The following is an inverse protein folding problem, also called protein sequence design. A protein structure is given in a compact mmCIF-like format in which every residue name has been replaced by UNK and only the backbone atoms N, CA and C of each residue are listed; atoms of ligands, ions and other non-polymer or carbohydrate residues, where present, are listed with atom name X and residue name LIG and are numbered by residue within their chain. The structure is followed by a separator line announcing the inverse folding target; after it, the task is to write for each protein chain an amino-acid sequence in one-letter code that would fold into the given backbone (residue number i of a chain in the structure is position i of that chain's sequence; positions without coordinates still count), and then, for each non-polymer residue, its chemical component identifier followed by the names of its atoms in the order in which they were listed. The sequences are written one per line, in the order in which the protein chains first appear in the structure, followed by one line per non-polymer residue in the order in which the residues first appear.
data_IF_355486856263
#
_entry.id   IF_355486856263
#
_cell.length_a   1.000
_cell.length_b   1.000
_cell.length_c   1.000
_cell.angle_alpha   90.00
_cell.angle_beta   90.00
_cell.angle_gamma   90.00
#
_symmetry.space_group_name_H-M   'P 1'
#
loop_
_entity.id
_entity.type
_entity.pdbx_description
1 polymer ?
#
# COMPACT_ATOMS: atom_id res chain seq x y z
N UNK A 1 4.82 17.61 2.56
CA UNK A 1 4.99 16.80 3.94
C UNK A 1 5.57 17.43 4.68
N UNK A 2 5.39 17.30 5.86
CA UNK A 2 6.12 17.79 7.20
C UNK A 2 6.87 16.39 7.49
N UNK A 3 8.06 16.56 7.45
CA UNK A 3 9.13 15.59 7.85
C UNK A 3 9.41 15.68 8.99
N UNK A 4 9.04 14.99 9.76
CA UNK A 4 9.32 14.50 11.29
C UNK A 4 10.59 13.57 11.67
N UNK A 5 11.60 14.23 12.36
CA UNK A 5 12.53 13.54 12.86
C UNK A 5 12.47 13.00 14.23
N UNK A 6 13.12 11.83 14.12
CA UNK A 6 13.14 11.24 15.99
C UNK A 6 14.63 11.63 16.19
N UNK A 7 14.64 11.91 17.59
CA UNK A 7 15.93 12.60 17.66
C UNK A 7 16.31 11.57 19.15
N UNK A 8 17.44 11.30 19.95
CA UNK A 8 17.54 10.67 20.83
C UNK A 8 18.43 12.22 21.19
N UNK A 9 18.77 12.59 22.36
CA UNK A 9 18.52 13.66 23.42
C UNK A 9 19.22 13.36 24.47
N UNK A 10 20.55 13.55 24.93
CA UNK A 10 20.74 13.24 26.56
C UNK A 10 21.05 15.23 26.92
N UNK A 11 20.27 15.50 28.06
CA UNK A 11 20.42 16.90 28.24
C UNK A 11 20.48 16.82 29.90
N UNK A 12 21.45 18.08 30.69
CA UNK A 12 21.82 18.00 31.84
C UNK A 12 20.25 19.03 32.41
N UNK A 13 19.80 18.87 33.50
CA UNK A 13 19.09 19.47 34.43
C UNK A 13 19.78 20.39 35.26
N UNK A 14 19.09 21.55 35.78
CA UNK A 14 19.54 22.52 36.46
C UNK A 14 20.31 21.87 38.03
N UNK A 15 20.55 21.19 38.19
CA UNK A 15 20.94 19.98 39.44
C UNK A 15 21.81 18.80 39.00
N UNK A 16 22.30 19.18 37.61
CA UNK A 16 23.37 18.84 37.04
C UNK A 16 23.21 17.05 37.06
N UNK A 17 21.69 16.68 36.95
CA UNK A 17 21.59 14.88 36.66
C UNK A 17 21.65 15.34 35.40
N UNK A 18 21.68 14.05 34.91
CA UNK A 18 21.60 13.90 33.35
C UNK A 18 20.12 13.20 32.89
N UNK A 19 19.00 13.84 32.40
CA UNK A 19 18.06 13.33 31.88
C UNK A 19 18.36 12.43 30.00
N UNK A 20 18.12 11.53 29.62
CA UNK A 20 17.90 10.74 28.55
C UNK A 20 16.27 10.71 27.74
N UNK A 21 16.26 10.84 27.21
CA UNK A 21 14.99 11.25 26.54
C UNK A 21 14.88 11.02 24.54
N UNK A 22 13.85 10.82 24.31
CA UNK A 22 13.52 10.73 22.40
C UNK A 22 12.23 11.57 22.66
N UNK A 23 12.90 12.57 21.34
CA UNK A 23 11.23 13.55 21.01
C UNK A 23 11.06 13.78 19.38
N UNK A 24 10.30 13.67 19.12
CA UNK A 24 9.99 14.45 18.01
C UNK A 24 9.68 15.87 17.61
N UNK A 25 10.37 15.81 16.67
CA UNK A 25 10.62 17.75 16.20
C UNK A 25 10.85 17.12 14.87
N UNK A 26 10.57 18.59 14.22
CA UNK A 26 10.64 18.99 12.59
C UNK A 26 12.20 19.11 12.29
N UNK A 27 12.91 19.89 13.49
CA UNK A 27 14.53 20.13 13.54
C UNK A 27 14.91 20.50 14.70
N UNK A 28 15.82 19.96 14.65
CA UNK A 28 17.21 20.06 15.64
C UNK A 28 17.08 21.11 16.44
N UNK A 29 16.98 22.64 15.95
CA UNK A 29 16.76 23.88 16.53
C UNK A 29 15.45 24.07 17.40
N UNK A 30 14.55 23.10 17.04
CA UNK A 30 13.06 23.11 17.67
C UNK A 30 13.23 22.30 19.09
N UNK A 31 13.96 21.07 18.58
CA UNK A 31 14.10 20.39 19.93
C UNK A 31 15.04 21.40 20.60
N UNK A 32 16.04 21.78 20.59
CA UNK A 32 16.87 22.51 21.10
C UNK A 32 15.94 23.56 21.69
N UNK A 33 15.58 24.60 21.60
CA UNK A 33 14.47 25.50 22.21
C UNK A 33 13.23 24.50 23.30
N UNK A 34 12.90 23.33 22.84
CA UNK A 34 11.56 22.56 23.79
C UNK A 34 12.76 22.45 25.03
N UNK A 35 13.90 22.25 24.63
CA UNK A 35 14.77 20.88 25.91
C UNK A 35 14.86 22.74 27.07
N UNK A 36 15.62 23.71 26.00
CA UNK A 36 15.36 24.81 27.15
C UNK A 36 14.76 25.46 27.81
N UNK A 37 13.60 25.37 27.31
CA UNK A 37 12.63 25.61 27.56
C UNK A 37 11.89 24.89 28.78
N UNK A 38 12.18 23.95 29.19
CA UNK A 38 11.91 22.63 30.13
C UNK A 38 12.98 22.79 30.79
N UNK A 39 14.27 23.80 31.16
CA UNK A 39 15.12 23.79 31.86
C UNK A 39 16.27 23.10 32.22
N UNK A 40 16.09 22.69 30.54
CA UNK A 40 17.70 21.21 30.32
C UNK A 40 18.43 21.82 29.38
N UNK A 41 19.86 21.44 30.06
CA UNK A 41 20.25 22.05 28.94
C UNK A 41 20.96 20.79 28.26
N UNK A 42 20.71 20.61 26.75
CA UNK A 42 21.05 19.86 25.60
C UNK A 42 22.64 19.56 25.14
N UNK A 43 23.70 18.73 26.05
CA UNK A 43 24.93 18.17 25.60
C UNK A 43 24.91 17.00 24.17
N UNK A 44 23.90 16.71 24.14
CA UNK A 44 23.82 16.03 22.54
C UNK A 44 23.03 15.44 22.17
N UNK A 45 22.64 15.82 20.54
CA UNK A 45 21.61 15.69 20.17
C UNK A 45 22.06 14.33 18.93
N UNK A 46 21.17 13.35 18.92
CA UNK A 46 21.73 12.35 17.49
C UNK A 46 20.17 12.35 17.16
N UNK A 47 20.04 12.37 15.32
CA UNK A 47 18.91 11.86 14.81
C UNK A 47 19.04 10.07 14.76
N UNK A 48 18.31 9.54 15.22
CA UNK A 48 18.53 8.06 15.32
C UNK A 48 17.57 7.59 14.00
N UNK A 49 16.56 8.01 13.67
CA UNK A 49 15.90 7.67 12.36
C UNK A 49 14.90 8.49 11.56
N UNK A 50 14.93 8.17 10.19
CA UNK A 50 14.01 9.46 9.34
C UNK A 50 12.95 8.52 9.14
N UNK A 51 11.93 9.01 9.29
CA UNK A 51 10.42 8.67 9.39
C UNK A 51 9.65 8.54 8.16
N UNK A 52 10.33 7.66 7.29
CA UNK A 52 9.35 7.03 6.18
C UNK A 52 8.44 6.04 7.02
N UNK A 53 7.18 6.64 6.68
CA UNK A 53 5.84 5.91 6.92
C UNK A 53 6.17 4.76 5.90
N UNK A 54 6.04 3.41 6.56
CA UNK A 54 6.39 2.50 6.32
C UNK A 54 5.55 1.41 6.55
N UNK A 55 5.18 0.31 5.94
CA UNK A 55 3.98 -0.64 6.30
C UNK A 55 3.97 -1.01 7.82
N UNK A 56 4.58 -1.19 8.29
CA UNK A 56 5.06 -1.39 10.04
C UNK A 56 4.36 -0.30 10.62
N UNK A 57 3.99 0.97 10.27
CA UNK A 57 3.65 2.12 10.80
C UNK A 57 1.95 1.74 10.93
N UNK A 58 1.20 1.11 10.03
CA UNK A 58 -0.23 1.13 9.61
C UNK A 58 -0.45 0.06 10.71
N UNK A 59 0.51 -1.17 11.02
CA UNK A 59 -0.09 -2.25 11.79
C UNK A 59 -0.03 -1.74 13.46
N UNK A 60 0.75 -0.55 13.88
CA UNK A 60 0.68 0.09 15.06
C UNK A 60 -0.47 0.94 15.01
N UNK A 61 -1.26 1.70 13.75
CA UNK A 61 -1.97 2.46 14.31
C UNK A 61 -3.65 1.46 14.14
N UNK A 62 -3.51 0.56 13.52
CA UNK A 62 -4.84 -0.51 13.67
C UNK A 62 -4.61 -1.03 15.06
N UNK A 63 -3.40 -1.47 15.62
CA UNK A 63 -3.70 -1.88 17.03
C UNK A 63 -3.98 -0.86 18.23
N UNK A 64 -3.43 0.66 17.90
CA UNK A 64 -3.61 1.38 18.94
C UNK A 64 -5.12 1.91 18.65
N UNK A 65 -5.80 2.01 17.44
CA UNK A 65 -7.09 2.20 17.27
C UNK A 65 -8.11 1.11 17.93
N UNK A 66 -7.57 -0.28 17.91
CA UNK A 66 -8.31 -1.53 18.03
C UNK A 66 -8.18 -1.50 19.98
N UNK A 67 -6.60 -1.10 20.38
CA UNK A 67 -6.36 -0.73 22.29
C UNK A 67 -7.32 0.52 22.51
N UNK A 68 -7.24 1.37 21.68
CA UNK A 68 -8.39 2.49 22.00
C UNK A 68 -9.66 2.38 22.08
N UNK A 69 -10.29 1.31 20.79
CA UNK A 69 -12.01 1.23 21.32
C UNK A 69 -12.16 0.32 22.32
N UNK A 70 -11.36 -0.69 22.09
CA UNK A 70 -11.75 -1.65 23.24
C UNK A 70 -11.81 -0.90 24.46
N UNK A 71 -10.82 -0.26 25.48
CA UNK A 71 -10.84 0.34 26.51
C UNK A 71 -12.09 1.94 26.44
N UNK A 72 -12.46 2.43 25.41
CA UNK A 72 -13.31 3.39 25.13
C UNK A 72 -14.85 2.27 25.59
N UNK A 73 -14.87 0.98 24.76
CA UNK A 73 -16.02 0.50 25.18
C UNK A 73 -16.10 -0.11 26.88
N UNK A 74 -15.17 0.05 27.23
CA UNK A 74 -15.65 -0.15 28.86
C UNK A 74 -15.69 1.09 29.66
N UNK A 75 -16.32 2.34 28.69
CA UNK A 75 -16.43 3.24 29.60
C UNK A 75 -15.44 4.41 29.90
N UNK A 76 -14.48 3.62 29.81
CA UNK A 76 -13.26 4.84 30.55
C UNK A 76 -12.88 6.11 29.82
N UNK A 77 -12.99 7.18 30.72
CA UNK A 77 -12.27 8.13 29.96
C UNK A 77 -11.23 8.25 29.15
N UNK A 78 -11.43 9.15 27.52
CA UNK A 78 -10.17 8.94 26.33
C UNK A 78 -8.58 8.98 27.25
N UNK A 79 -8.52 10.22 27.82
CA UNK A 79 -7.17 10.46 28.72
C UNK A 79 -6.88 9.12 29.41
N UNK A 80 -7.54 8.62 29.96
CA UNK A 80 -7.21 7.72 30.89
C UNK A 80 -6.58 6.01 30.17
N UNK A 81 -7.42 6.29 29.10
CA UNK A 81 -7.08 5.23 27.79
C UNK A 81 -5.80 5.39 27.13
N UNK A 82 -5.38 6.77 26.79
CA UNK A 82 -4.42 6.95 25.80
C UNK A 82 -3.34 7.23 26.95
N UNK A 83 -3.23 7.03 28.54
CA UNK A 83 -2.29 7.26 29.44
C UNK A 83 -2.13 5.89 29.83
N UNK A 84 -2.95 4.69 29.71
CA UNK A 84 -2.30 2.92 29.27
C UNK A 84 -1.74 2.84 28.25
N UNK A 85 -2.29 2.93 27.16
CA UNK A 85 -1.54 2.96 25.74
C UNK A 85 -0.02 3.45 25.89
N UNK A 86 0.43 4.83 26.24
CA UNK A 86 1.40 5.36 26.41
C UNK A 86 2.51 4.39 27.14
N UNK A 87 2.01 3.92 28.20
CA UNK A 87 2.81 3.09 29.24
C UNK A 87 2.98 1.55 28.48
N UNK A 88 1.85 0.87 28.10
CA UNK A 88 2.13 -0.03 26.85
C UNK A 88 2.98 -0.34 26.00
N UNK A 89 3.54 1.42 25.44
CA UNK A 89 3.72 1.28 23.85
C UNK A 89 5.46 1.17 23.68
N UNK A 90 5.64 -0.36 23.39
CA UNK A 90 6.92 -0.39 23.19
C UNK A 90 8.08 0.18 22.10
N UNK A 91 7.01 0.71 21.11
CA UNK A 91 7.68 1.33 19.80
C UNK A 91 8.19 2.78 20.39
N UNK A 92 9.32 3.44 20.66
CA UNK A 92 9.84 5.07 20.97
C UNK A 92 8.70 6.01 19.95
N UNK A 93 8.47 5.82 18.83
CA UNK A 93 7.97 7.42 17.96
C UNK A 93 6.61 7.10 18.15
N UNK A 94 5.74 5.77 18.53
CA UNK A 94 4.39 5.66 19.01
C UNK A 94 4.13 6.49 20.03
N UNK A 95 5.47 5.79 21.44
CA UNK A 95 5.16 6.52 22.36
C UNK A 95 5.43 8.38 22.42
N UNK A 96 6.20 8.49 21.32
CA UNK A 96 6.58 10.04 21.36
C UNK A 96 5.31 10.55 20.98
N UNK A 97 4.21 10.15 19.90
CA UNK A 97 3.13 10.86 19.74
C UNK A 97 2.18 10.47 20.32
N UNK A 98 1.61 9.49 20.65
CA UNK A 98 0.71 9.51 21.97
C UNK A 98 0.91 10.18 22.83
N UNK A 99 2.03 10.47 23.35
CA UNK A 99 2.31 11.67 24.46
C UNK A 99 2.29 13.01 24.09
N UNK A 100 2.07 13.34 23.09
CA UNK A 100 2.19 14.56 22.53
C UNK A 100 0.67 15.09 22.05
N UNK A 101 0.26 13.76 21.69
CA UNK A 101 -1.36 14.50 21.89
C UNK A 101 -2.24 14.11 22.86
N UNK A 102 -1.69 13.35 24.14
CA UNK A 102 -1.96 13.45 25.22
C UNK A 102 -2.03 14.53 25.94
N UNK A 103 -0.94 14.90 26.02
CA UNK A 103 -0.49 16.38 26.28
C UNK A 103 -1.08 17.66 25.49
N UNK A 104 -1.73 17.21 24.03
CA UNK A 104 -2.81 18.57 23.36
C UNK A 104 -4.01 18.17 24.23
N UNK A 105 -4.31 16.99 24.04
CA UNK A 105 -5.98 17.24 24.73
C UNK A 105 -5.61 17.39 26.23
N UNK A 106 -5.16 16.93 27.18
CA UNK A 106 -4.82 17.49 28.35
C UNK A 106 -4.62 19.44 28.52
N UNK A 107 -4.50 20.19 27.37
CA UNK A 107 -5.03 21.53 27.11
C UNK A 107 -6.02 21.78 26.84
N UNK A 108 -6.84 20.82 26.19
CA UNK A 108 -8.31 21.12 26.06
C UNK A 108 -8.40 21.05 24.34
N UNK A 109 -6.83 20.56 23.79
CA UNK A 109 -7.61 20.20 22.24
C UNK A 109 -8.55 19.09 22.03
N UNK A 110 -9.11 19.32 21.02
CA UNK A 110 -9.99 18.12 20.62
C UNK A 110 -8.74 17.15 20.05
N UNK A 111 -9.04 15.55 20.34
CA UNK A 111 -8.86 14.25 19.71
C UNK A 111 -8.27 14.36 18.17
N UNK A 112 -9.37 14.71 17.75
CA UNK A 112 -9.62 14.74 15.84
C UNK A 112 -8.33 16.08 15.63
N UNK A 113 -8.59 17.45 16.40
CA UNK A 113 -7.20 18.28 15.68
C UNK A 113 -5.98 17.85 16.23
N UNK A 114 -5.87 17.21 17.20
CA UNK A 114 -4.20 16.92 17.67
C UNK A 114 -4.29 15.80 16.40
N UNK A 115 -4.98 14.67 16.14
CA UNK A 115 -4.23 13.61 15.14
C UNK A 115 -4.03 14.51 13.50
N UNK A 116 -4.52 15.73 13.02
CA UNK A 116 -4.13 16.26 12.22
C UNK A 116 -3.03 16.61 12.16
N UNK A 117 -2.07 16.76 13.31
CA UNK A 117 -1.15 17.00 13.35
C UNK A 117 0.09 15.61 12.49
N UNK A 118 -0.54 14.85 12.60
CA UNK A 118 -0.04 13.80 11.56
C UNK A 118 -0.35 12.81 10.42
N UNK A 119 -0.38 14.06 9.59
CA UNK A 119 -1.61 13.53 8.66
C UNK A 119 -1.22 11.91 7.42
N UNK A 120 0.06 11.85 7.68
CA UNK A 120 0.70 9.95 7.34
C UNK A 120 0.18 9.40 8.26
N UNK A 121 0.21 9.84 9.50
CA UNK A 121 -0.38 8.33 9.95
C UNK A 121 -1.54 8.31 10.20
N UNK A 122 -2.51 9.45 10.32
CA UNK A 122 -3.93 9.27 10.28
C UNK A 122 -4.42 9.90 8.87
N UNK A 123 -5.15 9.50 7.86
CA UNK A 123 -5.67 10.11 6.98
C UNK A 123 -6.79 10.77 6.98
N UNK A 124 -7.59 12.01 6.29
CA UNK A 124 -8.49 12.57 6.87
C UNK A 124 -9.71 11.83 6.92
N UNK A 125 -10.55 10.80 6.58
CA UNK A 125 -11.22 10.31 7.03
C UNK A 125 -10.94 9.97 8.05
N UNK A 126 -9.64 9.28 8.94
CA UNK A 126 -10.12 8.93 10.27
C UNK A 126 -9.78 9.88 11.56
N UNK A 127 -9.44 10.90 10.81
CA UNK A 127 -9.47 12.40 11.45
C UNK A 127 -11.33 12.70 11.47
N UNK A 128 -12.11 12.80 10.26
CA UNK A 128 -13.02 13.51 10.39
C UNK A 128 -14.23 12.50 11.23
N UNK A 129 -14.08 10.99 11.01
CA UNK A 129 -14.93 9.82 12.36
C UNK A 129 -14.58 10.55 13.74
N UNK A 130 -12.98 10.69 13.75
CA UNK A 130 -12.94 10.89 15.39
C UNK A 130 -14.09 12.13 15.77
N UNK A 131 -13.66 13.18 14.71
CA UNK A 131 -14.62 14.87 14.66
C UNK A 131 -15.81 14.30 15.00
N UNK A 132 -16.61 13.58 14.53
CA UNK A 132 -17.61 13.31 14.26
C UNK A 132 -18.15 12.66 15.62
N UNK A 133 -17.50 11.36 16.39
CA UNK A 133 -17.98 10.58 17.71
C UNK A 133 -17.33 11.57 18.55
N UNK A 134 -16.37 12.92 18.45
CA UNK A 134 -15.99 13.88 19.75
C UNK A 134 -17.89 14.91 19.58
N UNK A 135 -18.04 14.74 18.77
CA UNK A 135 -19.15 15.90 18.78
C UNK A 135 -20.47 15.56 18.88
N UNK A 136 -20.68 14.02 18.82
CA UNK A 136 -21.60 12.82 19.31
C UNK A 136 -21.49 12.52 20.22
N UNK A 137 -20.56 12.37 21.06
CA UNK A 137 -20.18 11.43 22.38
C UNK A 137 -20.29 9.88 21.80
N UNK A 138 -20.11 9.67 20.69
CA UNK A 138 -19.96 8.38 20.43
C UNK A 138 -18.38 7.98 19.66
N UNK A 139 -17.40 8.20 20.11
CA UNK A 139 -16.20 7.96 20.25
C UNK A 139 -16.01 6.47 19.72
N UNK A 140 -16.69 5.64 21.01
CA UNK A 140 -16.29 3.96 20.66
C UNK A 140 -17.10 3.62 19.15
N UNK A 141 -18.02 3.80 19.29
CA UNK A 141 -18.48 3.31 18.08
C UNK A 141 -17.68 3.65 16.35
N UNK A 142 -17.76 5.17 17.02
CA UNK A 142 -16.35 5.67 15.66
C UNK A 142 -15.23 5.07 15.52
N UNK A 143 -14.72 4.45 16.44
CA UNK A 143 -13.44 4.20 16.79
C UNK A 143 -13.86 2.65 16.24
N UNK A 144 -14.48 1.48 16.87
CA UNK A 144 -14.70 0.35 15.98
C UNK A 144 -15.41 0.00 14.82
N UNK A 145 -15.80 1.47 14.33
CA UNK A 145 -16.30 1.53 13.00
C UNK A 145 -14.97 1.47 11.85
N UNK A 146 -13.85 2.50 12.25
CA UNK A 146 -12.86 2.75 11.70
C UNK A 146 -11.62 1.44 11.97
N UNK A 147 -11.44 0.19 13.16
CA UNK A 147 -10.88 -0.77 13.16
C UNK A 147 -11.43 -1.75 12.18
N UNK A 148 -13.09 -1.98 12.20
CA UNK A 148 -13.32 -2.58 10.47
C UNK A 148 -12.43 -2.54 9.74
N UNK A 149 -12.96 -0.76 9.07
CA UNK A 149 -12.31 -0.80 7.76
C UNK A 149 -10.79 -1.25 7.79
N UNK A 150 -10.00 -0.65 8.89
CA UNK A 150 -8.60 -1.16 9.00
C UNK A 150 -8.31 -2.70 8.36
N UNK A 151 -8.90 -3.04 9.48
CA UNK A 151 -8.78 -4.48 9.31
C UNK A 151 -9.06 -5.09 7.76
N UNK A 152 -10.23 -4.43 7.13
CA UNK A 152 -10.63 -5.17 5.88
C UNK A 152 -9.41 -4.82 4.94
N UNK A 153 -9.02 -3.38 5.08
CA UNK A 153 -7.75 -3.13 4.17
C UNK A 153 -6.59 -3.80 4.14
N UNK A 154 -6.01 -4.51 5.73
CA UNK A 154 -4.90 -5.22 5.59
C UNK A 154 -5.22 -6.64 5.22
N UNK A 155 -6.68 -7.18 5.10
CA UNK A 155 -6.35 -8.32 4.92
C UNK A 155 -6.77 -8.45 3.63
N UNK A 156 -7.53 -7.39 2.58
CA UNK A 156 -6.91 -7.50 1.20
C UNK A 156 -5.36 -6.88 0.97
N UNK A 157 -4.99 -5.59 1.14
CA UNK A 157 -3.60 -6.20 1.24
C UNK A 157 -2.46 -7.54 1.77
N UNK A 158 -2.60 -7.84 2.54
CA UNK A 158 -1.88 -9.08 2.89
C UNK A 158 -2.43 -10.29 1.71
N UNK A 159 -4.04 -10.33 1.43
CA UNK A 159 -3.95 -11.22 0.00
C UNK A 159 -2.65 -11.03 -1.25
N UNK A 160 -2.96 -9.49 -1.46
CA UNK A 160 -2.34 -9.13 -2.86
C UNK A 160 -1.02 -9.20 -2.68
N UNK A 161 -0.64 -9.28 -1.63
CA UNK A 161 1.27 -9.73 -0.90
C UNK A 161 1.69 -11.09 -1.18
N UNK A 162 0.55 -11.77 -0.86
CA UNK A 162 0.77 -13.13 -0.68
C UNK A 162 0.32 -13.88 -1.99
N UNK A 163 -0.17 -13.24 -2.58
CA UNK A 163 -0.65 -13.50 -4.49
C UNK A 163 0.64 -13.11 -4.80
N UNK A 164 0.96 -12.30 -5.25
CA UNK A 164 2.53 -12.20 -5.52
C UNK A 164 3.59 -12.56 -5.09
N UNK A 165 3.63 -13.17 -3.70
CA UNK A 165 5.19 -13.53 -3.49
C UNK A 165 5.35 -14.93 -3.99
N UNK A 166 4.54 -16.29 -4.48
CA UNK A 166 4.59 -17.20 -4.64
C UNK A 166 5.18 -17.23 -6.12
N UNK A 167 4.26 -15.98 -7.34
CA UNK A 167 5.41 -16.26 -8.52
C UNK A 167 6.84 -15.59 -8.63
N UNK A 168 6.94 -14.56 -7.40
CA UNK A 168 8.21 -14.16 -7.50
C UNK A 168 9.44 -14.81 -6.97
N UNK A 169 9.16 -15.94 -6.21
CA UNK A 169 9.97 -16.79 -5.71
C UNK A 169 10.20 -17.92 -6.91
N UNK A 170 9.07 -18.54 -7.52
CA UNK A 170 9.63 -19.46 -8.07
C UNK A 170 10.38 -18.93 -9.28
N UNK A 171 9.68 -17.74 -10.03
CA UNK A 171 10.49 -16.97 -10.92
C UNK A 171 11.76 -17.13 -10.85
N UNK A 172 12.00 -16.12 -9.70
CA UNK A 172 13.35 -16.33 -9.27
C UNK A 172 14.21 -17.25 -9.33
N UNK A 173 13.66 -18.90 -8.60
CA UNK A 173 14.23 -19.75 -8.71
C UNK A 173 14.83 -20.59 -9.59
N UNK A 174 13.67 -20.63 -10.91
CA UNK A 174 13.88 -21.07 -12.13
C UNK A 174 14.56 -20.00 -13.00
N UNK A 175 14.84 -18.60 -13.13
CA UNK A 175 15.65 -17.85 -13.32
C UNK A 175 17.07 -18.43 -13.20
N UNK A 176 17.25 -18.52 -11.99
CA UNK A 176 18.59 -19.18 -11.54
C UNK A 176 19.11 -20.07 -12.43
N UNK A 177 18.12 -21.73 -12.10
CA UNK A 177 18.13 -22.53 -12.99
C UNK A 177 18.49 -22.59 -13.94
N UNK A 178 17.78 -21.42 -15.10
CA UNK A 178 17.66 -21.56 -16.31
C UNK A 178 19.35 -20.69 -16.66
N UNK A 179 19.60 -19.60 -15.86
CA UNK A 179 20.86 -18.75 -15.93
C UNK A 179 22.06 -19.77 -15.86
N UNK A 180 21.91 -20.91 -14.94
CA UNK A 180 22.93 -21.27 -14.85
C UNK A 180 23.39 -22.49 -15.51
N UNK A 181 22.59 -22.90 -16.24
CA UNK A 181 22.17 -23.66 -17.67
C UNK A 181 22.85 -23.27 -18.88
N UNK A 182 22.34 -22.13 -19.24
CA UNK A 182 23.42 -21.31 -20.24
C UNK A 182 24.50 -21.03 -19.87
N UNK A 183 25.26 -20.64 -18.45
CA UNK A 183 26.13 -20.06 -18.49
C UNK A 183 27.28 -21.35 -18.71
N UNK A 184 27.16 -22.53 -17.07
CA UNK A 184 28.09 -23.32 -17.54
C UNK A 184 27.93 -24.45 -18.38
N UNK A 185 26.24 -24.68 -18.38
CA UNK A 185 26.21 -25.94 -19.51
C UNK A 185 26.37 -25.91 -20.75
N UNK A 186 25.62 -24.74 -21.72
CA UNK A 186 25.81 -24.50 -22.68
C UNK A 186 26.88 -24.61 -23.46
N UNK A 187 27.69 -23.91 -22.49
CA UNK A 187 29.35 -23.68 -23.33
C UNK A 187 30.26 -25.04 -23.66
N UNK A 188 29.95 -25.75 -22.53
CA UNK A 188 31.07 -26.94 -22.51
C UNK A 188 30.58 -27.86 -23.58
N UNK A 189 28.78 -28.06 -23.98
CA UNK A 189 28.85 -28.56 -25.31
C UNK A 189 28.89 -27.64 -26.53
N UNK A 190 28.95 -26.29 -26.25
CA UNK A 190 29.89 -25.68 -27.76
C UNK A 190 31.47 -26.31 -27.79
N UNK A 191 32.11 -26.72 -26.75
CA UNK A 191 33.28 -27.14 -26.92
C UNK A 191 33.48 -28.68 -27.34
N UNK A 192 32.12 -29.59 -27.17
CA UNK A 192 32.05 -31.01 -27.85
C UNK A 192 31.95 -31.02 -28.74
N UNK A 193 31.31 -30.04 -29.51
CA UNK A 193 30.97 -29.72 -30.81
C UNK A 193 32.06 -29.44 -31.94
N UNK A 194 32.56 -28.58 -31.06
CA UNK A 194 34.05 -27.73 -32.00
C UNK A 194 34.86 -29.17 -32.56
N UNK A 195 35.15 -30.10 -31.57
CA UNK A 195 35.89 -30.82 -31.97
C UNK A 195 35.28 -31.62 -32.73
N UNK A 196 34.17 -32.05 -33.07
CA UNK A 196 33.59 -32.74 -34.52
C UNK A 196 32.97 -32.12 -35.52
N UNK A 197 33.91 -31.05 -36.06
CA UNK A 197 33.57 -30.07 -37.40
C UNK A 197 32.12 -30.06 -37.46
N UNK A 198 30.81 -30.48 -36.93
CA UNK A 198 29.75 -30.64 -36.90
C UNK A 198 29.19 -28.83 -36.46
N UNK A 199 28.37 -28.46 -37.73
CA UNK A 199 27.75 -27.28 -37.47
C UNK A 199 26.12 -27.18 -36.69
N UNK A 200 26.40 -26.75 -35.76
CA UNK A 200 25.54 -26.67 -34.48
C UNK A 200 23.78 -26.23 -35.23
N UNK A 201 23.04 -26.82 -34.63
CA UNK A 201 21.74 -26.26 -35.13
C UNK A 201 21.35 -24.72 -34.71
N UNK A 202 20.33 -24.10 -35.60
CA UNK A 202 19.40 -23.00 -35.33
C UNK A 202 19.07 -22.46 -33.74
N UNK A 203 18.58 -23.52 -33.82
CA UNK A 203 18.07 -23.96 -32.01
C UNK A 203 19.18 -23.03 -30.72
N UNK A 204 20.06 -24.20 -30.96
CA UNK A 204 21.52 -24.07 -30.06
C UNK A 204 22.42 -22.73 -30.55
N UNK A 205 22.37 -22.41 -31.39
CA UNK A 205 23.25 -21.42 -32.21
C UNK A 205 22.28 -19.87 -31.55
N UNK A 206 21.55 -19.81 -31.86
CA UNK A 206 20.58 -18.38 -31.30
C UNK A 206 20.84 -18.90 -29.38
N UNK A 207 20.67 -19.61 -28.98
CA UNK A 207 21.03 -20.01 -27.23
C UNK A 207 22.33 -19.65 -27.04
N UNK A 208 23.35 -20.39 -27.73
CA UNK A 208 24.80 -19.99 -27.87
C UNK A 208 24.99 -18.33 -27.69
N UNK A 209 24.79 -17.77 -28.48
CA UNK A 209 24.30 -16.07 -28.92
C UNK A 209 23.90 -15.82 -27.50
N UNK A 210 23.34 -16.04 -27.15
CA UNK A 210 22.24 -15.26 -25.84
C UNK A 210 23.06 -15.68 -24.58
N UNK A 211 23.62 -16.45 -24.12
CA UNK A 211 24.64 -17.01 -23.41
C UNK A 211 25.73 -15.48 -23.27
N UNK A 212 26.56 -16.15 -24.83
CA UNK A 212 27.80 -15.51 -24.47
C UNK A 212 27.54 -13.75 -24.80
N UNK A 213 26.30 -13.64 -24.55
CA UNK A 213 25.42 -12.18 -24.30
C UNK A 213 25.86 -11.72 -23.12
N UNK A 214 25.05 -12.99 -22.22
CA UNK A 214 25.25 -12.62 -20.85
C UNK A 214 26.26 -13.19 -19.98
N UNK A 215 26.88 -13.72 -20.13
CA UNK A 215 28.45 -13.92 -19.79
C UNK A 215 29.57 -12.48 -19.85
N UNK A 216 29.17 -11.81 -21.14
CA UNK A 216 29.91 -10.84 -21.38
C UNK A 216 29.72 -9.53 -21.31
N UNK A 217 28.14 -9.18 -21.07
CA UNK A 217 27.70 -8.02 -20.71
C UNK A 217 26.68 -7.91 -19.66
N UNK A 218 26.17 -9.17 -18.96
CA UNK A 218 25.72 -9.59 -17.87
C UNK A 218 25.57 -8.53 -16.86
N UNK A 219 26.92 -8.38 -16.54
CA UNK A 219 26.97 -7.50 -15.51
C UNK A 219 26.99 -6.00 -15.89
N UNK A 220 27.47 -5.54 -16.47
CA UNK A 220 26.69 -4.33 -17.31
C UNK A 220 25.35 -4.10 -17.66
N UNK A 221 24.67 -5.09 -18.47
CA UNK A 221 23.12 -4.99 -18.51
C UNK A 221 22.15 -5.34 -16.87
N UNK A 222 23.21 -5.54 -16.09
CA UNK A 222 22.47 -5.87 -14.89
C UNK A 222 22.36 -4.47 -13.93
N UNK A 223 23.88 -4.32 -14.33
CA UNK A 223 23.58 -2.62 -13.77
C UNK A 223 23.06 -1.02 -14.43
N UNK A 224 23.15 -1.45 -15.62
CA UNK A 224 21.98 -0.81 -17.06
C UNK A 224 20.73 -1.18 -16.07
N UNK A 225 20.45 -2.21 -15.59
CA UNK A 225 18.86 -2.55 -15.49
C UNK A 225 18.07 -1.36 -14.24
N UNK A 226 19.47 -1.78 -13.44
CA UNK A 226 19.45 -1.20 -11.73
C UNK A 226 19.10 0.48 -12.02
N UNK A 227 20.04 1.02 -12.34
CA UNK A 227 20.30 2.30 -12.44
C UNK A 227 19.07 3.06 -13.44
N UNK A 228 18.47 2.68 -14.65
CA UNK A 228 17.34 2.50 -15.64
C UNK A 228 16.41 2.49 -14.75
N UNK A 229 16.04 1.45 -13.84
CA UNK A 229 14.62 1.77 -12.75
C UNK A 229 14.49 2.43 -11.89
N UNK A 230 16.76 2.85 -11.02
CA UNK A 230 15.87 3.88 -9.98
C UNK A 230 15.75 5.20 -10.65
N UNK A 231 16.47 5.34 -12.32
CA UNK A 231 16.15 6.44 -13.07
C UNK A 231 14.06 6.58 -13.36
N UNK A 232 13.92 5.50 -13.41
CA UNK A 232 12.30 5.51 -13.71
C UNK A 232 11.35 5.76 -12.25
N UNK A 233 12.04 5.15 -11.21
CA UNK A 233 11.34 5.63 -9.27
C UNK A 233 11.73 7.03 -9.46
N UNK A 234 12.69 7.76 -9.89
CA UNK A 234 12.87 9.22 -9.78
C UNK A 234 12.05 10.28 -10.53
N UNK A 235 12.17 9.31 -11.87
CA UNK A 235 11.08 10.05 -12.33
C UNK A 235 9.80 9.96 -12.21
N UNK A 236 9.02 9.06 -12.06
CA UNK A 236 7.92 8.85 -11.29
C UNK A 236 7.44 9.70 -10.25
N UNK A 237 8.62 9.48 -9.39
CA UNK A 237 8.31 10.77 -8.12
C UNK A 237 8.30 12.37 -8.45
N UNK A 238 9.14 12.30 -9.85
CA UNK A 238 9.23 13.77 -9.93
C UNK A 238 7.76 14.42 -10.63
N UNK A 239 7.15 13.61 -11.29
CA UNK A 239 6.20 13.96 -12.81
C UNK A 239 4.91 12.95 -12.43
N UNK A 240 3.99 13.89 -11.63
CA UNK A 240 2.63 13.11 -11.14
C UNK A 240 1.95 12.59 -12.73
N UNK A 241 2.25 13.21 -14.24
CA UNK A 241 1.94 12.68 -15.61
C UNK A 241 2.27 10.98 -15.31
N UNK A 242 3.17 10.88 -15.27
CA UNK A 242 3.61 9.77 -15.25
C UNK A 242 2.99 8.31 -14.62
N UNK A 243 2.69 8.54 -13.28
CA UNK A 243 1.92 8.14 -12.83
C UNK A 243 0.60 7.69 -13.02
N UNK A 244 0.00 9.34 -13.85
CA UNK A 244 -1.34 8.69 -13.91
C UNK A 244 -1.78 8.28 -15.78
N UNK A 245 -0.51 8.16 -16.47
CA UNK A 245 -0.17 7.02 -17.57
C UNK A 245 -0.03 5.97 -17.65
N UNK A 246 0.72 5.19 -16.47
CA UNK A 246 1.35 4.08 -15.74
C UNK A 246 -0.21 3.42 -15.08
N UNK A 247 -1.09 4.26 -14.59
CA UNK A 247 -2.65 3.74 -13.92
C UNK A 247 -3.74 3.57 -15.10
N UNK A 248 -3.70 4.81 -15.97
CA UNK A 248 -4.24 4.72 -17.33
C UNK A 248 -4.06 3.60 -18.05
N UNK A 249 -2.56 2.72 -18.30
CA UNK A 249 -2.28 1.60 -18.90
C UNK A 249 -2.84 0.52 -18.45
N UNK A 250 -1.94 0.46 -16.58
CA UNK A 250 -2.71 -0.52 -16.11
C UNK A 250 -4.08 -1.09 -16.08
N UNK A 251 -5.12 -0.02 -16.69
CA UNK A 251 -6.33 0.02 -16.84
C UNK A 251 -6.76 -0.69 -18.18
N UNK A 252 -5.82 -1.22 -19.11
CA UNK A 252 -6.42 -1.61 -20.05
C UNK A 252 -6.23 -3.62 -20.19
N UNK A 253 -5.70 -3.73 -18.68
CA UNK A 253 -5.43 -5.57 -18.72
C UNK A 253 -6.65 -5.80 -17.55
N UNK A 254 -7.47 -6.24 -18.05
CA UNK A 254 -8.98 -6.37 -18.01
C UNK A 254 -9.13 -7.52 -16.55
N UNK A 255 -8.60 -7.78 -16.08
CA UNK A 255 -8.52 -8.36 -14.58
C UNK A 255 -8.13 -7.29 -13.44
N UNK A 256 -6.62 -6.67 -13.93
CA UNK A 256 -6.47 -5.85 -13.24
C UNK A 256 -7.45 -4.59 -12.46
N UNK A 257 -8.18 -4.03 -13.92
CA UNK A 257 -9.53 -2.97 -13.90
C UNK A 257 -10.28 -3.47 -13.06
N UNK A 258 -10.58 -4.39 -12.92
CA UNK A 258 -11.98 -5.03 -12.16
C UNK A 258 -11.31 -5.49 -10.84
N UNK A 259 -10.10 -5.41 -10.45
CA UNK A 259 -9.58 -5.50 -9.69
C UNK A 259 -9.87 -3.78 -8.57
N UNK A 260 -8.92 -2.60 -9.38
CA UNK A 260 -8.71 -1.68 -9.01
C UNK A 260 -10.24 -1.22 -8.85
N UNK A 261 -11.18 -1.51 -9.88
CA UNK A 261 -12.41 -0.86 -9.93
C UNK A 261 -13.31 -0.91 -8.55
N UNK A 262 -13.43 -2.49 -7.91
CA UNK A 262 -14.19 -2.94 -7.26
C UNK A 262 -13.43 -2.54 -5.57
N UNK A 263 -11.92 -2.24 -6.07
CA UNK A 263 -11.32 -1.90 -4.64
C UNK A 263 -11.76 -0.42 -4.11
N UNK A 264 -12.18 0.49 -5.19
CA UNK A 264 -12.40 2.06 -5.83
C UNK A 264 -13.50 2.41 -5.02
N UNK A 265 -14.53 1.75 -5.80
CA UNK A 265 -16.01 1.52 -5.18
C UNK A 265 -16.36 0.97 -4.17
N UNK A 266 -15.74 -0.04 -3.91
CA UNK A 266 -15.85 -0.33 -1.79
C UNK A 266 -15.60 0.38 -1.32
N UNK A 267 -14.37 1.26 -1.18
CA UNK A 267 -13.28 2.45 -0.52
C UNK A 267 -14.58 3.13 -0.48
N UNK A 268 -15.15 3.78 -1.32
CA UNK A 268 -16.43 5.08 -2.15
C UNK A 268 -17.56 4.75 -0.84
N UNK A 269 -18.16 3.46 -1.28
CA UNK A 269 -19.44 3.35 -0.49
C UNK A 269 -19.17 3.16 0.94
N UNK A 270 -18.03 2.23 1.25
CA UNK A 270 -17.63 2.42 2.85
C UNK A 270 -17.51 3.31 3.31
N UNK A 271 -16.87 4.36 2.60
CA UNK A 271 -16.11 6.11 3.44
C UNK A 271 -17.99 6.94 3.45
N UNK A 272 -18.94 6.44 2.15
CA UNK A 272 -20.45 7.14 2.75
C UNK A 272 -21.04 6.93 3.31
N UNK A 273 -21.16 5.13 3.33
CA UNK A 273 -22.28 4.34 4.45
C UNK A 273 -21.32 4.55 6.26
N UNK A 274 -20.80 4.85 6.50
CA UNK A 274 -19.78 4.86 7.66
C UNK A 274 -20.05 6.66 8.14
N UNK A 275 -19.80 7.45 7.41
CA UNK A 275 -20.21 8.82 7.19
C UNK A 275 -22.02 9.07 7.64
N UNK A 276 -22.61 8.36 6.99
CA UNK A 276 -23.78 8.25 7.04
C UNK A 276 -24.51 7.75 8.28
N UNK A 277 -23.69 6.46 9.03
CA UNK A 277 -23.82 5.74 10.15
C UNK A 277 -23.47 6.79 11.05
N UNK A 278 -22.60 7.31 10.99
CA UNK A 278 -22.07 8.33 11.83
C UNK A 278 -23.07 9.73 12.31
N UNK A 279 -23.98 9.76 11.25
CA UNK A 279 -24.79 10.88 11.14
C UNK A 279 -24.27 12.44 10.03
N UNK A 280 -23.51 11.86 9.38
CA UNK A 280 -22.75 13.28 8.83
C UNK A 280 -23.92 13.43 7.26
N UNK A 281 -24.18 14.60 6.61
CA UNK A 281 -24.34 14.66 5.65
C UNK A 281 -23.76 14.17 4.25
N UNK A 282 -24.34 13.37 3.39
CA UNK A 282 -23.62 12.87 2.24
C UNK A 282 -22.84 13.67 1.77
N UNK A 283 -22.89 15.06 1.44
CA UNK A 283 -21.86 15.56 0.89
C UNK A 283 -20.75 16.04 2.00
N UNK A 284 -20.77 15.76 3.10
CA UNK A 284 -19.22 15.71 3.96
C UNK A 284 -18.88 14.24 3.67
N UNK A 285 -19.23 13.39 3.64
CA UNK A 285 -19.04 11.75 2.71
C UNK A 285 -18.12 12.10 1.86
N UNK A 286 -18.73 12.49 0.90
CA UNK A 286 -18.07 12.74 -0.25
C UNK A 286 -17.02 13.74 -0.42
N UNK A 287 -17.12 14.67 -0.03
CA UNK A 287 -15.47 15.01 1.21
C UNK A 287 -14.83 14.77 1.73
N UNK A 288 -15.39 13.41 2.37
CA UNK A 288 -14.13 12.68 3.14
C UNK A 288 -13.54 11.62 2.07
N UNK A 289 -14.29 11.12 0.71
CA UNK A 289 -14.17 10.32 0.04
C UNK A 289 -12.80 10.72 -0.90
N UNK A 290 -13.26 12.14 -1.24
CA UNK A 290 -12.57 12.37 -2.11
C UNK A 290 -11.31 13.04 -1.36
N UNK A 291 -11.18 12.99 -0.41
CA UNK A 291 -9.53 12.61 0.55
C UNK A 291 -8.85 12.06 0.71
N UNK A 292 -9.61 10.54 0.36
CA UNK A 292 -8.61 9.49 0.49
C UNK A 292 -9.02 8.78 -0.72
N UNK A 293 -9.44 8.91 -1.78
CA UNK A 293 -9.22 8.27 -2.92
C UNK A 293 -8.09 8.37 -3.95
N UNK A 294 -7.42 7.98 -4.59
CA UNK A 294 -6.06 8.40 -5.16
C UNK A 294 -6.31 7.13 -6.03
N UNK A 295 -7.01 7.45 -7.06
CA UNK A 295 -7.10 6.90 -8.13
C UNK A 295 -7.84 8.16 -8.71
N UNK A 296 -6.95 8.47 -9.74
CA UNK A 296 -7.28 9.90 -10.84
C UNK A 296 -8.92 9.69 -11.22
N UNK A 297 -9.37 8.68 -12.21
CA UNK A 297 -10.40 8.37 -12.63
C UNK A 297 -11.78 8.20 -11.34
N UNK A 298 -11.48 7.57 -10.49
CA UNK A 298 -12.43 7.75 -9.11
C UNK A 298 -12.74 9.13 -8.62
N UNK A 299 -10.97 9.98 -8.50
CA UNK A 299 -11.03 11.12 -7.67
C UNK A 299 -12.00 12.16 -8.83
N UNK A 300 -11.97 11.99 -9.89
CA UNK A 300 -12.95 13.13 -10.61
C UNK A 300 -14.33 12.98 -10.90
N UNK A 301 -14.41 11.45 -10.90
CA UNK A 301 -15.80 11.36 -10.83
C UNK A 301 -16.50 11.63 -9.68
N UNK A 302 -15.84 11.17 -8.40
CA UNK A 302 -16.36 11.82 -7.05
C UNK A 302 -16.42 13.03 -6.49
N UNK A 303 -15.62 13.81 -7.55
CA UNK A 303 -15.77 15.47 -7.60
C UNK A 303 -16.68 15.94 -8.72
N UNK A 304 -16.98 15.21 -9.31
CA UNK A 304 -18.13 15.50 -10.18
C UNK A 304 -19.51 15.19 -9.51
N UNK A 305 -19.63 14.08 -8.68
CA UNK A 305 -20.98 13.69 -7.88
C UNK A 305 -21.03 14.84 -6.93
N UNK A 306 -19.76 14.81 -6.15
CA UNK A 306 -20.43 16.44 -5.39
C UNK A 306 -20.80 17.81 -5.73
N UNK A 307 -20.35 17.94 -6.97
CA UNK A 307 -20.76 19.16 -7.42
C UNK A 307 -22.00 19.00 -7.54
N UNK A 308 -22.86 18.57 -8.23
CA UNK A 308 -23.86 17.72 -8.80
C UNK A 308 -25.09 17.72 -7.87
N UNK A 309 -24.89 16.70 -6.60
CA UNK A 309 -25.25 16.56 -5.41
C UNK A 309 -25.80 17.56 -4.60
N UNK A 310 -24.77 18.51 -4.67
CA UNK A 310 -24.75 20.25 -4.17
C UNK A 310 -25.70 20.88 -4.77
N UNK A 311 -25.98 20.43 -6.01
CA UNK A 311 -26.69 21.06 -7.04
C UNK A 311 -28.26 20.69 -6.87
N UNK A 312 -28.39 19.81 -6.08
CA UNK A 312 -30.03 19.21 -5.36
C UNK A 312 -30.28 18.44 -6.43
N UNK A 313 -28.93 17.57 -7.52
CA UNK A 313 -29.71 16.30 -8.02
C UNK A 313 -29.39 15.35 -8.17
N UNK A 314 -30.44 14.34 -7.55
CA UNK A 314 -30.28 12.68 -7.16
C UNK A 314 -28.76 11.63 -7.50
N UNK A 315 -28.24 11.30 -6.23
CA UNK A 315 -26.95 10.56 -6.78
C UNK A 315 -27.15 9.69 -7.37
N UNK A 316 -28.26 9.19 -7.52
CA UNK A 316 -28.54 7.45 -8.51
C UNK A 316 -28.22 8.07 -10.05
N UNK A 317 -29.08 9.15 -10.42
CA UNK A 317 -29.14 10.25 -11.71
C UNK A 317 -27.37 10.31 -12.18
N UNK A 318 -26.66 11.27 -11.08
CA UNK A 318 -25.36 11.05 -10.98
C UNK A 318 -24.29 10.59 -11.34
N UNK A 319 -24.88 9.01 -10.64
CA UNK A 319 -23.89 7.58 -11.07
C UNK A 319 -24.04 7.45 -12.70
N UNK A 320 -25.34 7.61 -13.20
CA UNK A 320 -25.46 7.31 -14.09
C UNK A 320 -24.65 7.93 -15.64
N UNK A 321 -24.50 9.22 -14.79
CA UNK A 321 -23.68 9.86 -16.18
C UNK A 321 -21.95 9.72 -15.96
N UNK A 322 -21.65 8.66 -15.35
CA UNK A 322 -20.15 8.23 -15.09
C UNK A 322 -19.80 6.92 -15.20
N UNK A 323 -18.93 6.78 -16.41
CA UNK A 323 -18.94 5.30 -16.82
C UNK A 323 -17.58 4.43 -15.71
N UNK A 324 -17.30 4.91 -14.50
CA UNK A 324 -16.64 4.13 -14.14
C UNK A 324 -17.58 3.44 -12.87
N UNK A 325 -18.84 3.53 -12.67
CA UNK A 325 -19.91 3.22 -11.57
C UNK A 325 -20.60 2.11 -12.72
N UNK A 326 -20.30 1.06 -12.01
CA UNK A 326 -21.69 -0.06 -13.41
C UNK A 326 -23.33 0.28 -12.51
N UNK A 327 -23.91 -0.24 -13.39
CA UNK A 327 -25.42 -0.20 -13.36
C UNK A 327 -25.77 -0.46 -12.07
N UNK A 328 -25.71 -1.50 -11.07
CA UNK A 328 -25.68 -2.04 -10.08
C UNK A 328 -25.45 -1.15 -9.14
N UNK A 329 -24.54 0.13 -9.09
CA UNK A 329 -24.21 1.45 -8.06
C UNK A 329 -25.32 2.14 -7.85
N UNK A 330 -25.97 2.44 -9.67
CA UNK A 330 -27.76 3.37 -9.91
C UNK A 330 -28.86 2.42 -9.28
N UNK A 331 -29.23 1.87 -9.26
CA UNK A 331 -30.33 0.25 -8.55
C UNK A 331 -29.99 0.36 -7.14
N UNK A 332 -29.15 0.03 -6.43
CA UNK A 332 -28.84 0.42 -5.25
C UNK A 332 -29.32 1.41 -4.93
N UNK A 333 -28.66 2.67 -5.14
CA UNK A 333 -28.79 3.89 -4.98
C UNK A 333 -30.33 4.37 -5.23
N UNK A 334 -30.25 4.17 -6.11
CA UNK A 334 -32.20 4.43 -6.48
C UNK A 334 -33.07 4.02 -5.40
N UNK A 335 -32.95 3.06 -5.45
CA UNK A 335 -33.59 2.40 -4.52
C UNK A 335 -33.82 2.46 -2.88
N UNK A 336 -32.40 3.37 -2.60
CA UNK A 336 -31.92 3.95 -1.31
C UNK A 336 -32.37 4.96 -1.43
N UNK A 337 -32.33 6.04 -2.25
CA UNK A 337 -32.85 7.23 -2.18
C UNK A 337 -34.76 7.50 -2.00
N UNK A 338 -35.28 6.27 -2.77
CA UNK A 338 -36.90 5.63 -2.96
C UNK A 338 -37.25 5.71 -1.44
N UNK A 339 -36.61 5.05 -1.38
CA UNK A 339 -36.76 3.94 0.51
C UNK A 339 -36.97 5.09 1.56
N UNK A 340 -35.54 6.21 1.13
CA UNK A 340 -35.02 6.76 2.31
C UNK A 340 -34.02 6.03 3.34
N UNK A 341 -33.86 4.55 2.81
CA UNK A 341 -32.77 3.69 3.33
C UNK A 341 -31.45 3.84 2.74
N UNK A 342 -30.51 5.25 2.53
CA UNK A 342 -29.67 4.83 1.78
C UNK A 342 -28.41 4.01 2.22
N UNK A 343 -28.61 4.53 3.80
CA UNK A 343 -27.34 3.94 4.57
C UNK A 343 -27.14 2.52 4.47
N UNK A 344 -28.17 1.46 4.62
CA UNK A 344 -28.62 0.19 4.58
C UNK A 344 -28.05 0.31 3.07
N UNK A 345 -28.26 0.66 2.05
CA UNK A 345 -28.21 0.36 0.90
C UNK A 345 -26.69 0.38 0.27
N UNK A 346 -26.16 1.95 0.94
CA UNK A 346 -24.57 2.31 0.52
C UNK A 346 -23.43 1.23 1.51
N UNK A 347 -24.23 0.33 2.48
CA UNK A 347 -23.48 -0.85 3.36
C UNK A 347 -23.62 -1.83 2.39
N UNK A 348 -24.50 -2.37 2.01
CA UNK A 348 -24.53 -3.70 0.96
C UNK A 348 -23.69 -3.23 -0.32
N UNK A 349 -23.60 -2.22 -1.10
CA UNK A 349 -22.70 -2.09 -2.08
C UNK A 349 -21.05 -2.09 -1.44
N UNK A 350 -21.21 -1.60 -0.52
CA UNK A 350 -19.73 -1.54 0.22
C UNK A 350 -19.29 -3.20 0.38
N UNK A 351 -19.79 -4.02 1.10
CA UNK A 351 -19.17 -4.81 1.48
C UNK A 351 -19.24 -6.29 0.09
N UNK A 352 -20.67 -5.73 -0.85
CA UNK A 352 -20.17 -6.73 -2.15
C UNK A 352 -19.23 -6.29 -3.07
N UNK A 353 -18.72 -4.97 -3.37
CA UNK A 353 -17.48 -4.51 -3.77
C UNK A 353 -16.27 -5.15 -3.52
N UNK A 354 -16.02 -5.18 -1.88
CA UNK A 354 -14.73 -5.47 -1.17
C UNK A 354 -14.93 -6.93 -1.04
N UNK A 355 -16.07 -7.97 -1.05
CA UNK A 355 -15.90 -9.16 -1.26
C UNK A 355 -15.69 -9.47 -2.97
N UNK A 356 -16.40 -8.80 -3.91
CA UNK A 356 -15.84 -9.11 -4.96
C UNK A 356 -14.27 -8.69 -5.16
N UNK A 357 -13.79 -7.72 -4.55
CA UNK A 357 -12.10 -7.78 -4.95
C UNK A 357 -11.48 -8.53 -4.53
N UNK A 358 -11.57 -9.09 -2.84
CA UNK A 358 -11.09 -10.56 -2.42
C UNK A 358 -10.99 -11.93 -3.43
N UNK A 359 -12.19 -11.80 -3.94
CA UNK A 359 -12.42 -13.25 -4.71
C UNK A 359 -11.65 -12.59 -5.95
N UNK A 360 -11.39 -12.15 -6.36
CA UNK A 360 -10.62 -11.66 -7.85
C UNK A 360 -9.19 -11.26 -7.35
N UNK A 361 -8.80 -10.94 -6.42
CA UNK A 361 -7.96 -11.67 -5.33
C UNK A 361 -7.04 -12.73 -5.25
N UNK A 362 -7.98 -13.45 -5.43
CA UNK A 362 -7.97 -14.92 -4.60
C UNK A 362 -7.42 -16.08 -6.15
N UNK A 363 -8.84 -15.13 -7.16
CA UNK A 363 -8.51 -16.22 -8.22
C UNK A 363 -7.24 -15.55 -9.15
N UNK A 364 -6.45 -14.64 -8.88
CA UNK A 364 -5.56 -14.28 -9.92
C UNK A 364 -4.23 -14.66 -9.03
N UNK A 365 -4.20 -15.53 -7.94
CA UNK A 365 -3.35 -16.59 -7.58
C UNK A 365 -3.39 -17.99 -8.13
N UNK A 366 -4.97 -18.69 -8.25
CA UNK A 366 -5.39 -19.59 -8.94
C UNK A 366 -4.65 -19.77 -9.90
N UNK A 367 -4.84 -18.75 -10.96
CA UNK A 367 -4.64 -18.34 -12.35
C UNK A 367 -3.19 -18.57 -12.70
N UNK A 368 -2.38 -17.75 -11.60
CA UNK A 368 -1.16 -16.88 -12.05
C UNK A 368 0.29 -18.94 -12.13
N UNK A 369 -0.32 -19.48 -11.17
CA UNK A 369 0.66 -21.06 -11.17
C UNK A 369 0.21 -21.66 -12.46
N UNK A 370 -0.83 -21.96 -13.03
CA UNK A 370 -0.86 -22.42 -13.81
C UNK A 370 0.24 -22.32 -15.10
N UNK A 371 -0.10 -21.05 -15.24
CA UNK A 371 0.52 -20.22 -16.55
C UNK A 371 2.15 -20.20 -16.00
N UNK A 372 2.55 -20.07 -14.73
CA UNK A 372 4.22 -19.98 -14.66
C UNK A 372 4.53 -21.59 -14.89
N UNK A 373 3.90 -22.62 -14.49
CA UNK A 373 3.99 -23.72 -14.69
C UNK A 373 4.37 -23.98 -16.20
N UNK A 374 3.42 -23.51 -17.47
CA UNK A 374 3.79 -24.05 -19.03
C UNK A 374 4.63 -22.83 -19.06
N UNK A 375 4.71 -22.03 -18.61
CA UNK A 375 5.79 -21.18 -19.33
C UNK A 375 7.58 -21.49 -18.94
N UNK A 376 7.17 -21.93 -17.43
CA UNK A 376 8.52 -22.65 -16.97
C UNK A 376 8.89 -24.14 -18.11
N UNK A 377 7.95 -24.85 -18.04
CA UNK A 377 7.97 -26.38 -18.70
C UNK A 377 8.42 -25.56 -20.09
N UNK A 378 7.85 -24.79 -21.04
CA UNK A 378 8.14 -24.42 -21.90
C UNK A 378 9.71 -24.03 -22.40
N UNK A 379 10.25 -23.62 -21.18
CA UNK A 379 11.75 -22.44 -21.46
C UNK A 379 12.73 -24.26 -20.88
N UNK A 380 12.60 -24.39 -20.27
CA UNK A 380 13.01 -25.75 -20.01
C UNK A 380 12.77 -26.55 -21.13
N UNK A 381 11.73 -26.92 -21.90
CA UNK A 381 11.49 -27.88 -22.88
C UNK A 381 12.51 -27.59 -24.15
N UNK A 382 12.57 -26.25 -24.11
CA UNK A 382 13.10 -25.74 -25.27
C UNK A 382 15.18 -25.46 -24.76
N UNK A 383 14.85 -25.44 -23.90
CA UNK A 383 16.42 -25.88 -23.47
C UNK A 383 17.01 -26.87 -23.64
N UNK A 384 16.09 -27.97 -23.16
CA UNK A 384 16.63 -29.48 -23.45
C UNK A 384 16.53 -29.75 -24.68
N UNK A 385 15.39 -29.28 -25.40
CA UNK A 385 15.34 -29.54 -27.08
C UNK A 385 16.80 -29.38 -27.41
N UNK A 386 17.41 -27.50 -26.99
CA UNK A 386 18.88 -27.45 -27.41
C UNK A 386 19.68 -28.02 -27.07
N UNK A 387 19.70 -28.90 -25.74
CA UNK A 387 20.49 -29.60 -25.24
C UNK A 387 21.39 -30.90 -26.47
N UNK A 388 19.91 -31.80 -26.27
CA UNK A 388 19.79 -32.59 -27.16
C UNK A 388 19.92 -32.69 -28.42
N UNK A 389 19.29 -31.71 -29.29
CA UNK A 389 19.35 -31.95 -30.51
C UNK A 389 20.54 -31.80 -31.10
N UNK A 390 21.45 -31.18 -31.06
CA UNK A 390 23.13 -31.34 -31.01
C UNK A 390 23.12 -33.21 -30.95
N UNK A 391 23.85 -33.96 -30.43
CA UNK A 391 23.57 -35.09 -29.71
C UNK A 391 23.34 -36.03 -31.06
N UNK A 392 21.73 -36.18 -30.88
CA UNK A 392 21.51 -36.87 -32.27
C UNK A 392 22.31 -36.60 -33.73
N UNK A 393 22.57 -35.41 -34.01
CA UNK A 393 23.38 -34.95 -35.07
C UNK A 393 24.80 -35.64 -35.37
N UNK A 394 25.25 -35.58 -34.25
CA UNK A 394 26.45 -36.24 -34.13
C UNK A 394 26.18 -37.52 -34.07
N UNK A 395 25.57 -38.68 -33.72
CA UNK A 395 25.45 -39.86 -33.57
C UNK A 395 25.13 -40.23 -35.24
N UNK A 396 24.52 -38.95 -36.14
CA UNK A 396 24.23 -40.10 -37.43
C UNK A 396 25.37 -39.17 -38.47
N UNK A 397 26.39 -38.04 -37.63
CA UNK A 397 27.69 -38.23 -38.30
C UNK A 397 29.09 -39.00 -38.42
N UNK A 398 28.83 -39.90 -37.11
CA UNK A 398 29.56 -40.56 -36.62
C UNK A 398 29.23 -42.59 -37.19
N UNK A 399 27.90 -42.21 -37.57
CA UNK A 399 27.58 -43.77 -38.64
C UNK A 399 27.35 -43.89 -39.84
#
# INVERSE_FOLDING_TARGET
MKIHYLYNWQAVNNKGEISKGKSLCDNRKVLYQQLIHAGLQPYNIKCEKWIFYHQQQITHRLNFIRQLATLLSSGMPLLNCLNILIRECSNPLWHCILSDISKKITRGESLSASLKDYPSLFPPLFCQLIAVGELTGQLETCCQLLVKQQEQQDTLQKKITKALRYPLIITVVASIIILLMLIFVLPEFEHIYHSFDAQLPLLTRTLLMVSNWLIQYGVYSAIGLITLFLFYLQLRQRHTIWIIREKNLILRLPVITNLISCQQLGQLFHILFMTQKAGLTLTAGLDSAIASINHPVFLKATKFLRVQINQGIPMSETLKQQSCFPALCQQFVSVGEESGNLELLLGNLANWYQQQALEISDNMTQLLEPILIVIIAAIVGILLLAMYLPIFQLGTVLT
#
